data_IF_317390138154
#
_entry.id   IF_317390138154
#
_cell.length_a   1.000
_cell.length_b   1.000
_cell.length_c   1.000
_cell.angle_alpha   90.00
_cell.angle_beta   90.00
_cell.angle_gamma   90.00
#
_symmetry.space_group_name_H-M   'P 1'
#
loop_
_entity.id
_entity.type
_entity.pdbx_description
1 polymer ?
#
# COMPACT_ATOMS: atom_id res chain seq x y z
N UNK A 1 -16.89 9.91 -17.74
CA UNK A 1 -17.34 9.84 -16.60
C UNK A 1 -16.23 10.54 -15.47
N UNK A 2 -16.43 11.30 -14.60
CA UNK A 2 -15.61 12.06 -13.92
C UNK A 2 -16.03 11.24 -12.22
N UNK A 3 -15.12 10.80 -11.45
CA UNK A 3 -14.94 10.07 -10.02
C UNK A 3 -14.66 11.15 -9.23
N UNK A 4 -15.18 11.69 -8.08
CA UNK A 4 -14.52 12.54 -6.95
C UNK A 4 -13.30 11.37 -6.08
N UNK A 5 -12.46 11.21 -5.72
CA UNK A 5 -11.84 10.74 -5.00
C UNK A 5 -11.72 11.49 -3.58
N UNK A 6 -11.80 11.45 -2.51
CA UNK A 6 -11.23 12.03 -1.43
C UNK A 6 -10.02 11.38 -0.56
N UNK A 7 -8.97 12.00 -0.10
CA UNK A 7 -8.18 10.82 0.37
C UNK A 7 -7.28 12.18 1.43
N UNK A 8 -6.97 11.47 2.21
CA UNK A 8 -5.85 12.75 3.31
C UNK A 8 -5.02 13.39 2.59
N UNK A 9 -4.27 13.15 2.19
CA UNK A 9 -3.13 13.79 1.56
C UNK A 9 -2.75 13.28 0.23
N UNK A 10 -2.53 13.42 -0.72
CA UNK A 10 -1.28 13.39 -1.91
C UNK A 10 0.23 12.94 -1.84
N UNK A 11 0.48 12.64 -0.54
CA UNK A 11 2.14 12.59 -0.64
C UNK A 11 2.56 11.11 -1.29
N UNK A 12 3.77 11.05 -2.16
CA UNK A 12 4.54 10.43 -2.71
C UNK A 12 4.59 8.70 -1.81
N UNK A 13 4.59 9.11 -0.20
CA UNK A 13 4.71 7.88 0.52
C UNK A 13 3.39 7.76 0.99
N UNK A 14 2.01 8.28 0.47
CA UNK A 14 0.67 7.65 0.80
C UNK A 14 0.40 6.74 0.16
N UNK A 15 0.56 5.17 1.18
CA UNK A 15 -0.07 3.73 0.45
C UNK A 15 -1.24 4.22 -0.06
N UNK A 16 -2.23 4.56 0.55
CA UNK A 16 -3.66 4.65 -0.19
C UNK A 16 -3.71 5.57 -1.40
N UNK A 17 -2.76 6.37 -1.66
CA UNK A 17 -3.03 7.08 -2.87
C UNK A 17 -2.15 6.21 -3.81
N UNK A 18 -1.27 5.87 -3.70
CA UNK A 18 -0.40 4.61 -4.58
C UNK A 18 -1.44 3.71 -5.14
N UNK A 19 -2.64 3.04 -4.05
CA UNK A 19 -3.65 2.25 -4.46
C UNK A 19 -4.80 2.75 -5.72
N UNK A 20 -4.97 4.24 -5.10
CA UNK A 20 -6.02 4.40 -5.73
C UNK A 20 -5.32 4.89 -7.45
N UNK A 21 -4.04 5.37 -7.68
CA UNK A 21 -3.27 5.40 -8.62
C UNK A 21 -3.03 4.36 -9.70
N UNK A 22 -2.83 3.14 -8.78
CA UNK A 22 -2.61 1.71 -9.55
C UNK A 22 -4.29 1.74 -10.87
N UNK A 23 -5.50 1.52 -8.91
CA UNK A 23 -6.49 1.68 -9.81
C UNK A 23 -7.17 2.91 -11.16
N UNK A 24 -6.28 4.10 -11.18
CA UNK A 24 -6.98 5.03 -12.01
C UNK A 24 -5.81 4.43 -13.35
N UNK A 25 -4.70 3.90 -12.92
CA UNK A 25 -4.23 3.45 -14.70
C UNK A 25 -4.92 2.07 -15.59
N UNK A 26 -5.70 1.29 -14.20
CA UNK A 26 -6.28 0.37 -15.00
C UNK A 26 -8.01 0.74 -15.23
N UNK A 27 -7.96 1.83 -15.44
CA UNK A 27 -9.78 2.50 -15.33
C UNK A 27 -9.61 2.96 -16.96
N UNK A 28 -11.23 2.45 -17.78
CA UNK A 28 -10.99 2.91 -18.74
C UNK A 28 -10.75 4.24 -19.37
N UNK A 29 -10.38 4.81 -20.65
CA UNK A 29 -9.75 6.08 -20.93
C UNK A 29 -10.92 6.98 -20.47
N UNK A 30 -12.02 6.90 -20.93
CA UNK A 30 -13.36 7.51 -20.56
C UNK A 30 -14.02 7.92 -18.66
N UNK A 31 -13.48 7.39 -18.19
CA UNK A 31 -13.22 6.88 -16.76
C UNK A 31 -12.35 8.19 -16.28
N UNK A 32 -12.21 9.55 -15.43
CA UNK A 32 -11.67 9.88 -14.87
C UNK A 32 -11.42 10.33 -13.36
N UNK A 33 -10.22 10.76 -12.31
CA UNK A 33 -10.71 10.75 -10.80
C UNK A 33 -9.84 11.99 -10.95
N UNK A 34 -11.03 12.92 -10.23
CA UNK A 34 -10.55 13.81 -9.83
C UNK A 34 -10.13 13.54 -8.00
N UNK A 35 -9.17 14.25 -7.46
CA UNK A 35 -8.73 14.14 -6.01
C UNK A 35 -8.81 15.15 -5.41
N UNK A 36 -9.69 15.01 -4.13
CA UNK A 36 -9.47 16.08 -3.47
C UNK A 36 -9.06 15.65 -2.06
N UNK A 37 -8.38 16.49 -1.12
CA UNK A 37 -7.07 16.16 -0.48
C UNK A 37 -7.51 17.57 0.53
N UNK A 38 -7.08 17.47 1.86
CA UNK A 38 -6.58 18.25 3.02
C UNK A 38 -5.45 18.30 3.63
N UNK A 39 -4.30 17.68 3.70
CA UNK A 39 -2.95 17.52 4.29
C UNK A 39 -2.35 17.84 3.16
N UNK A 40 -1.43 18.66 3.39
CA UNK A 40 -0.08 19.14 2.67
C UNK A 40 1.29 17.97 2.83
N UNK A 41 1.89 17.99 1.63
CA UNK A 41 2.84 16.81 1.80
C UNK A 41 3.85 17.75 0.92
N UNK A 42 4.89 17.33 1.03
CA UNK A 42 6.24 18.29 0.66
C UNK A 42 6.16 17.92 -0.61
N UNK A 43 5.91 16.50 -1.22
CA UNK A 43 6.27 15.95 -2.49
C UNK A 43 5.04 15.12 -2.87
N UNK A 44 4.29 15.73 -3.79
CA UNK A 44 2.94 15.14 -3.95
C UNK A 44 2.96 14.41 -5.57
N UNK A 45 2.36 14.00 -5.58
CA UNK A 45 1.49 12.66 -7.13
C UNK A 45 0.90 13.93 -7.77
N UNK A 46 0.87 15.40 -7.99
CA UNK A 46 -0.48 16.22 -8.34
C UNK A 46 0.24 15.74 -10.05
N UNK A 47 1.20 16.00 -10.13
CA UNK A 47 1.90 15.55 -12.08
C UNK A 47 1.20 14.61 -12.36
N UNK A 48 1.44 13.43 -11.66
CA UNK A 48 1.05 11.50 -12.16
C UNK A 48 -0.69 11.79 -12.20
N UNK A 49 -1.44 12.22 -11.57
CA UNK A 49 -2.89 12.39 -11.73
C UNK A 49 -3.12 13.11 -12.71
N UNK A 50 -2.57 14.61 -12.83
CA UNK A 50 -2.93 15.35 -14.01
C UNK A 50 -2.75 14.75 -15.69
N UNK A 51 -1.76 14.07 -15.40
CA UNK A 51 -1.12 13.04 -16.66
C UNK A 51 -2.06 11.96 -16.87
N UNK A 52 -3.05 11.32 -16.30
CA UNK A 52 -4.34 10.85 -16.46
C UNK A 52 -5.26 11.43 -16.66
N UNK A 53 -4.91 12.85 -16.88
CA UNK A 53 -6.38 14.03 -16.70
C UNK A 53 -7.33 14.20 -15.71
N UNK A 54 -7.29 13.72 -14.41
CA UNK A 54 -7.89 13.80 -13.52
C UNK A 54 -7.00 15.60 -13.15
N UNK A 55 -8.02 15.77 -11.92
CA UNK A 55 -7.88 17.19 -11.45
C UNK A 55 -7.48 16.76 -9.81
N UNK A 56 -7.05 17.97 -9.08
CA UNK A 56 -6.12 18.09 -7.90
C UNK A 56 -7.24 18.97 -7.12
N UNK A 57 -7.93 18.97 -5.78
CA UNK A 57 -8.78 20.21 -5.02
C UNK A 57 -7.74 19.99 -3.80
N UNK A 58 -7.65 20.82 -3.21
CA UNK A 58 -7.22 21.33 -1.87
C UNK A 58 -8.39 21.93 -1.30
N UNK A 59 -8.89 21.21 -0.01
CA UNK A 59 -9.76 22.15 1.66
C UNK A 59 -9.04 22.18 2.34
N UNK A 60 -9.74 22.55 3.21
CA UNK A 60 -9.47 23.12 4.48
C UNK A 60 -9.46 21.82 5.26
N UNK A 61 -8.89 21.48 6.35
CA UNK A 61 -8.34 20.30 7.21
C UNK A 61 -9.54 20.20 7.83
N UNK A 62 -10.11 19.35 7.77
CA UNK A 62 -11.58 19.33 8.57
C UNK A 62 -11.94 18.59 9.79
N UNK A 63 -13.09 19.72 10.02
CA UNK A 63 -13.25 19.77 11.70
C UNK A 63 -14.47 19.96 12.26
N UNK A 64 -15.00 20.02 13.31
CA UNK A 64 -16.71 20.38 14.06
C UNK A 64 -16.47 21.83 12.72
N UNK A 65 -15.87 22.62 12.54
CA UNK A 65 -16.44 23.92 11.68
C UNK A 65 -17.05 23.57 10.34
N UNK A 66 -16.61 21.96 9.84
CA UNK A 66 -16.47 21.96 8.80
C UNK A 66 -18.16 21.37 7.87
N UNK A 67 -18.65 21.15 8.95
CA UNK A 67 -19.64 20.98 9.33
C UNK A 67 -21.20 21.59 8.62
N UNK A 68 -20.61 22.93 9.31
CA UNK A 68 -21.36 24.45 9.30
C UNK A 68 -20.70 24.91 7.65
N UNK A 69 -19.38 24.66 7.95
CA UNK A 69 -18.82 25.38 6.42
C UNK A 69 -19.45 25.42 5.10
N UNK A 70 -19.19 26.38 4.66
CA UNK A 70 -19.99 26.59 2.75
C UNK A 70 -18.94 25.91 1.71
N UNK A 71 -17.73 25.52 2.04
CA UNK A 71 -16.28 25.20 1.21
C UNK A 71 -17.18 24.42 0.79
N UNK A 72 -17.42 22.97 0.99
CA UNK A 72 -17.82 21.74 0.32
C UNK A 72 -19.31 21.89 -0.42
N UNK A 73 -19.80 22.86 0.16
CA UNK A 73 -21.36 22.87 -0.94
C UNK A 73 -20.99 23.72 -1.86
N UNK A 74 -20.16 25.01 -1.62
CA UNK A 74 -19.60 25.84 -3.09
C UNK A 74 -18.97 24.91 -3.87
N UNK A 75 -18.04 23.86 -3.48
CA UNK A 75 -17.14 22.87 -4.44
C UNK A 75 -18.07 21.96 -5.07
N UNK A 76 -19.29 21.93 -4.61
CA UNK A 76 -20.23 20.73 -4.91
C UNK A 76 -21.25 21.76 -6.00
N UNK A 77 -21.42 22.96 -5.63
CA UNK A 77 -22.59 23.96 -6.68
C UNK A 77 -22.19 24.19 -7.69
N UNK A 78 -20.45 24.78 -7.76
CA UNK A 78 -19.60 25.22 -8.67
C UNK A 78 -18.83 23.64 -9.53
N UNK A 79 -19.44 23.07 -9.13
CA UNK A 79 -18.60 21.39 -10.20
C UNK A 79 -20.04 20.41 -10.35
N UNK A 80 -21.08 21.08 -10.12
CA UNK A 80 -22.43 20.49 -10.41
C UNK A 80 -22.81 19.97 -12.02
N UNK A 81 -23.01 18.65 -11.78
CA UNK A 81 -23.50 17.32 -12.44
C UNK A 81 -22.34 16.97 -12.68
N UNK A 82 -21.13 17.51 -12.46
CA UNK A 82 -19.69 16.95 -13.30
C UNK A 82 -19.60 15.60 -12.72
N UNK A 83 -19.73 15.60 -11.15
CA UNK A 83 -19.83 13.65 -11.00
C UNK A 83 -20.28 12.76 -10.87
N UNK A 84 -20.28 11.35 -11.26
CA UNK A 84 -20.56 10.79 -11.08
C UNK A 84 -21.06 9.85 -10.13
N UNK A 85 -19.89 10.07 -9.19
CA UNK A 85 -19.59 9.46 -7.93
C UNK A 85 -18.45 10.28 -6.97
N UNK A 86 -19.05 10.19 -5.75
CA UNK A 86 -18.14 10.49 -4.45
C UNK A 86 -17.33 8.91 -3.89
N UNK A 87 -16.12 8.52 -3.87
CA UNK A 87 -15.49 7.76 -3.43
C UNK A 87 -13.99 7.84 -2.17
N UNK A 88 -14.72 7.74 -1.05
CA UNK A 88 -14.41 8.41 0.28
C UNK A 88 -13.14 7.21 0.88
N UNK A 89 -11.41 7.45 0.39
CA UNK A 89 -10.50 6.80 1.17
C UNK A 89 -10.51 7.12 2.71
N UNK A 90 -11.44 8.06 3.33
CA UNK A 90 -11.02 8.15 4.71
C UNK A 90 -12.59 7.87 5.26
N UNK A 91 -13.04 6.94 5.41
CA UNK A 91 -14.41 6.22 6.13
C UNK A 91 -15.03 6.69 6.85
N UNK A 92 -14.30 7.72 7.90
CA UNK A 92 -14.75 8.92 9.20
C UNK A 92 -14.97 10.10 8.48
N UNK A 93 -14.85 10.22 7.42
CA UNK A 93 -15.58 11.81 6.72
C UNK A 93 -16.19 11.13 6.21
N UNK A 94 -17.18 10.16 5.59
CA UNK A 94 -18.32 10.26 5.34
C UNK A 94 -19.66 10.84 5.99
N UNK A 95 -19.30 10.97 6.97
CA UNK A 95 -20.87 11.76 8.06
C UNK A 95 -20.63 13.09 7.47
N UNK A 96 -19.19 13.98 6.98
CA UNK A 96 -19.22 14.98 6.41
C UNK A 96 -19.67 15.41 5.14
N UNK A 97 -18.62 14.36 4.33
CA UNK A 97 -19.00 14.53 2.61
C UNK A 97 -20.48 14.59 2.39
N UNK A 98 -20.76 12.92 2.98
CA UNK A 98 -21.77 11.95 1.82
C UNK A 98 -23.25 13.08 1.85
N UNK A 99 -23.45 14.23 2.73
CA UNK A 99 -24.57 14.63 2.88
C UNK A 99 -24.63 15.93 2.22
N UNK A 100 -23.78 16.58 2.13
CA UNK A 100 -23.71 17.76 1.13
C UNK A 100 -23.33 16.96 -0.49
N UNK A 101 -22.47 16.11 -0.64
CA UNK A 101 -22.32 15.32 -2.06
C UNK A 101 -24.14 15.08 -2.60
N UNK A 102 -24.56 14.17 -1.49
CA UNK A 102 -26.29 13.89 -1.54
C UNK A 102 -27.40 15.23 -2.26
N UNK A 103 -26.98 15.94 -1.47
CA UNK A 103 -27.81 17.56 -1.80
C UNK A 103 -27.55 18.14 -2.74
N UNK A 104 -26.16 18.47 -3.27
CA UNK A 104 -26.02 18.60 -4.76
C UNK A 104 -26.30 17.79 -6.35
N UNK A 105 -26.88 16.42 -5.48
CA UNK A 105 -27.34 15.90 -6.96
C UNK A 105 -26.57 14.08 -7.12
N UNK A 106 -25.35 14.17 -6.18
CA UNK A 106 -24.31 13.15 -6.85
C UNK A 106 -25.51 11.97 -5.53
N UNK A 107 -25.87 11.27 -6.68
CA UNK A 107 -26.62 10.23 -6.05
C UNK A 107 -25.60 8.63 -5.20
N UNK A 108 -23.94 8.59 -5.64
CA UNK A 108 -23.28 7.01 -5.46
C UNK A 108 -22.54 7.74 -5.00
N UNK A 109 -22.42 7.21 -3.36
CA UNK A 109 -21.38 7.46 -2.37
C UNK A 109 -20.77 6.57 -1.92
N UNK A 110 -19.46 5.93 -2.13
CA UNK A 110 -18.77 4.79 -1.81
C UNK A 110 -18.00 5.44 -0.48
N UNK A 111 -17.58 4.47 -0.09
CA UNK A 111 -16.56 4.40 1.46
C UNK A 111 -15.70 3.26 1.75
N UNK A 112 -14.15 3.33 1.57
CA UNK A 112 -13.44 3.10 1.34
C UNK A 112 -12.52 2.54 2.43
N UNK A 113 -12.06 1.48 3.03
CA UNK A 113 -11.01 1.50 4.00
C UNK A 113 -9.99 0.58 3.73
N UNK A 114 -8.65 1.72 3.96
CA UNK A 114 -7.66 0.63 3.56
C UNK A 114 -6.40 0.04 4.76
N UNK A 115 -6.93 0.16 5.95
CA UNK A 115 -6.46 -0.43 7.04
C UNK A 115 -7.27 -0.79 8.14
N UNK A 116 -6.42 -1.24 9.52
CA UNK A 116 -7.47 -1.52 10.41
C UNK A 116 -7.24 -0.66 11.74
N UNK A 117 -6.73 0.77 11.31
CA UNK A 117 -6.48 1.53 12.59
C UNK A 117 -7.76 2.84 11.91
N UNK A 118 -8.25 3.13 12.49
CA UNK A 118 -8.81 4.62 12.44
C UNK A 118 -7.65 6.20 12.61
N UNK A 119 -6.52 5.49 12.68
CA UNK A 119 -5.85 6.80 13.11
C UNK A 119 -4.74 6.20 13.73
N UNK A 120 -3.55 6.63 12.77
CA UNK A 120 -2.28 6.09 13.67
C UNK A 120 -1.77 7.48 14.72
N UNK A 121 -2.47 8.48 14.88
CA UNK A 121 -2.18 9.58 15.81
C UNK A 121 -3.19 9.00 16.65
N UNK A 122 -3.02 8.71 18.41
CA UNK A 122 -3.72 7.77 19.69
C UNK A 122 -4.95 9.46 19.32
N UNK A 123 -4.74 10.67 19.56
CA UNK A 123 -5.55 11.82 19.63
C UNK A 123 -7.04 11.74 19.15
N UNK A 124 -6.67 11.18 17.75
CA UNK A 124 -7.71 11.07 16.61
C UNK A 124 -8.13 10.17 16.89
N UNK A 125 -8.09 8.90 17.18
CA UNK A 125 -8.88 7.83 17.50
C UNK A 125 -10.31 7.76 18.30
N UNK A 126 -10.31 7.78 18.62
CA UNK A 126 -11.73 8.02 19.35
C UNK A 126 -12.70 9.24 18.46
N UNK A 127 -12.30 10.22 18.23
CA UNK A 127 -12.57 11.00 17.01
C UNK A 127 -13.25 10.49 16.40
N UNK A 128 -12.11 9.83 15.33
CA UNK A 128 -12.50 9.26 13.72
C UNK A 128 -13.11 7.58 14.17
N UNK A 129 -13.08 7.31 15.09
CA UNK A 129 -14.40 6.26 15.89
C UNK A 129 -15.75 6.34 15.83
N UNK A 130 -15.76 7.48 16.55
CA UNK A 130 -17.11 8.36 16.49
C UNK A 130 -17.77 9.33 15.28
N UNK A 131 -17.24 9.93 14.57
CA UNK A 131 -17.38 9.89 13.02
C UNK A 131 -17.58 8.98 12.10
N UNK A 132 -17.23 7.78 12.32
CA UNK A 132 -17.30 6.63 11.58
C UNK A 132 -18.24 5.77 11.86
N UNK A 133 -19.41 6.28 12.71
CA UNK A 133 -20.44 5.46 13.35
C UNK A 133 -21.43 5.45 12.33
N UNK A 134 -21.82 6.50 11.39
CA UNK A 134 -22.93 7.01 10.33
C UNK A 134 -22.06 6.59 9.10
N UNK A 135 -21.33 6.05 8.80
CA UNK A 135 -21.03 5.62 7.30
C UNK A 135 -21.12 4.61 6.97
N UNK A 136 -21.95 3.83 7.36
CA UNK A 136 -22.33 2.00 7.10
C UNK A 136 -24.17 2.74 6.18
N UNK A 137 -24.72 4.27 7.32
CA UNK A 137 -26.00 4.65 6.80
C UNK A 137 -26.23 5.55 5.75
N UNK A 138 -24.80 6.41 5.25
CA UNK A 138 -24.79 7.53 4.77
C UNK A 138 -24.00 7.22 3.39
N UNK A 139 -23.41 5.80 3.25
CA UNK A 139 -22.41 5.46 2.24
C UNK A 139 -23.11 4.58 1.58
N UNK A 140 -23.94 4.57 -0.17
CA UNK A 140 -24.56 3.58 -0.91
C UNK A 140 -23.65 2.18 -1.30
N UNK A 141 -22.29 2.83 -0.69
CA UNK A 141 -21.44 1.07 -1.39
C UNK A 141 -20.37 1.09 -0.10
N UNK A 142 -19.89 0.12 0.28
CA UNK A 142 -18.97 -0.05 1.58
C UNK A 142 -17.65 -1.00 1.14
N UNK A 143 -16.90 -0.26 0.89
CA UNK A 143 -15.57 -1.32 0.09
C UNK A 143 -14.39 -0.65 1.09
N UNK A 144 -13.51 -2.23 1.36
CA UNK A 144 -12.39 -2.59 2.24
C UNK A 144 -11.49 -3.58 1.43
N UNK A 145 -10.38 -2.99 1.67
CA UNK A 145 -9.13 -3.72 1.01
C UNK A 145 -8.50 -4.77 2.01
N UNK A 146 -9.32 -5.37 2.75
CA UNK A 146 -9.73 -6.55 3.21
C UNK A 146 -10.42 -7.02 3.92
N UNK A 147 -10.92 -8.33 4.01
CA UNK A 147 -12.04 -8.79 5.55
C UNK A 147 -12.06 -8.16 6.72
N UNK A 148 -10.90 -8.34 7.40
CA UNK A 148 -10.36 -7.87 8.59
C UNK A 148 -10.86 -5.95 8.51
N UNK A 149 -10.25 -5.50 8.03
CA UNK A 149 -10.33 -3.86 7.44
C UNK A 149 -11.78 -3.56 7.64
N UNK A 150 -12.10 -4.15 6.82
CA UNK A 150 -14.09 -4.20 6.46
C UNK A 150 -14.44 -4.27 8.08
N UNK A 151 -14.33 -5.74 8.60
CA UNK A 151 -15.16 -6.09 9.85
C UNK A 151 -14.56 -4.50 11.17
N UNK A 152 -13.51 -3.94 10.92
CA UNK A 152 -12.71 -3.60 11.93
C UNK A 152 -14.02 -1.82 11.90
N UNK A 153 -13.45 -1.69 10.43
CA UNK A 153 -14.65 -0.30 9.95
C UNK A 153 -16.14 -0.02 10.03
N UNK A 154 -16.70 -1.11 9.90
CA UNK A 154 -17.94 -1.24 9.40
C UNK A 154 -18.96 -2.00 10.19
N UNK A 155 -17.45 -3.43 10.69
CA UNK A 155 -18.50 -4.07 11.93
C UNK A 155 -18.90 -5.15 11.55
N UNK A 156 -18.67 -6.42 12.34
CA UNK A 156 -18.84 -7.81 11.72
C UNK A 156 -19.93 -8.51 10.95
N UNK A 157 -21.38 -8.13 10.87
CA UNK A 157 -22.60 -7.88 9.96
C UNK A 157 -22.65 -7.41 9.22
N UNK A 158 -21.63 -6.37 8.45
CA UNK A 158 -22.14 -5.29 7.78
C UNK A 158 -21.98 -5.86 6.46
N UNK A 159 -22.67 -5.69 5.25
CA UNK A 159 -22.31 -6.03 4.46
C UNK A 159 -21.82 -5.13 3.31
N UNK A 160 -20.17 -5.28 3.06
CA UNK A 160 -19.14 -4.44 2.13
C UNK A 160 -18.46 -5.65 0.96
N UNK A 161 -18.22 -5.23 0.55
CA UNK A 161 -17.20 -5.31 -0.99
C UNK A 161 -15.77 -5.35 -0.84
N UNK A 162 -15.08 -6.69 -0.73
CA UNK A 162 -13.57 -6.43 -0.64
C UNK A 162 -13.01 -6.54 -1.90
N UNK A 163 -12.52 -4.88 -2.34
CA UNK A 163 -10.99 -4.51 -3.12
C UNK A 163 -9.93 -4.59 -2.42
N UNK A 164 -9.10 -5.19 -3.02
CA UNK A 164 -7.75 -5.37 -2.73
C UNK A 164 -6.85 -4.36 -2.87
N UNK A 165 -6.10 -3.97 -2.27
CA UNK A 165 -4.84 -3.39 -2.85
C UNK A 165 -4.32 -4.11 -4.36
N UNK A 166 -5.18 -4.20 -4.95
CA UNK A 166 -4.30 -4.72 -6.36
C UNK A 166 -3.19 -4.04 -7.17
N UNK A 167 -2.28 -5.31 -7.77
CA UNK A 167 -1.57 -5.01 -8.66
C UNK A 167 -1.67 -5.12 -10.06
N UNK A 168 -0.93 -4.21 -10.83
CA UNK A 168 -0.98 -5.33 -12.07
C UNK A 168 0.43 -6.55 -11.90
N UNK A 169 -0.02 -7.92 -11.64
CA UNK A 169 0.79 -9.07 -11.47
C UNK A 169 1.31 -9.00 -12.56
N UNK A 170 1.17 -8.87 -13.84
CA UNK A 170 1.96 -9.26 -15.16
C UNK A 170 3.23 -8.52 -14.99
N UNK A 171 3.18 -6.97 -14.75
CA UNK A 171 4.43 -6.37 -14.66
C UNK A 171 5.48 -6.57 -13.04
N UNK A 172 5.12 -7.25 -12.69
CA UNK A 172 5.72 -8.51 -11.29
C UNK A 172 6.53 -9.36 -11.61
N UNK A 173 5.62 -10.16 -12.89
CA UNK A 173 6.33 -11.40 -13.27
C UNK A 173 7.74 -11.16 -13.26
N UNK A 174 8.18 -12.16 -12.85
CA UNK A 174 10.11 -12.35 -12.63
C UNK A 174 10.51 -12.58 -14.40
N UNK A 175 11.33 -12.10 -14.50
CA UNK A 175 12.50 -12.09 -15.47
C UNK A 175 14.05 -11.81 -15.36
N UNK A 176 14.43 -12.81 -16.29
CA UNK A 176 16.14 -13.42 -16.13
C UNK A 176 16.52 -12.16 -16.61
N UNK A 177 16.18 -11.28 -17.67
CA UNK A 177 16.94 -10.05 -18.55
C UNK A 177 17.01 -8.99 -17.44
N UNK A 178 15.76 -8.55 -16.21
CA UNK A 178 15.93 -7.43 -15.22
C UNK A 178 16.82 -7.95 -14.27
N UNK A 179 16.87 -9.73 -14.02
CA UNK A 179 17.37 -9.77 -12.93
C UNK A 179 19.26 -9.42 -13.12
N UNK A 180 19.51 -10.15 -14.18
CA UNK A 180 20.87 -9.74 -15.07
C UNK A 180 21.10 -8.26 -15.31
N UNK A 181 20.20 -7.31 -15.65
CA UNK A 181 21.08 -5.94 -15.66
C UNK A 181 20.91 -5.33 -14.04
N UNK A 182 20.10 -5.88 -13.13
CA UNK A 182 20.21 -5.33 -11.89
C UNK A 182 21.05 -5.81 -11.24
N UNK A 183 21.69 -7.24 -11.23
CA UNK A 183 23.05 -7.69 -10.98
C UNK A 183 24.36 -7.04 -11.16
N UNK A 184 24.25 -6.56 -12.66
CA UNK A 184 24.91 -5.54 -13.26
C UNK A 184 25.26 -3.98 -12.50
N UNK A 185 24.19 -3.66 -12.53
CA UNK A 185 23.87 -2.26 -11.88
C UNK A 185 24.76 -2.01 -10.59
N UNK A 186 24.36 -3.14 -9.78
CA UNK A 186 24.71 -3.55 -8.41
C UNK A 186 26.19 -3.76 -7.78
N UNK A 187 26.43 -4.39 -9.28
CA UNK A 187 28.00 -4.89 -8.96
C UNK A 187 27.87 -6.50 -8.31
N UNK A 188 26.57 -7.28 -8.38
CA UNK A 188 25.99 -8.34 -7.53
C UNK A 188 26.40 -9.59 -8.15
N UNK A 189 27.16 -10.44 -7.56
CA UNK A 189 27.65 -11.72 -8.27
C UNK A 189 26.22 -12.67 -8.49
N UNK A 190 26.60 -13.81 -9.54
CA UNK A 190 25.61 -14.52 -9.72
C UNK A 190 25.21 -15.61 -8.70
N UNK A 191 25.87 -15.75 -8.04
CA UNK A 191 25.76 -16.73 -6.58
C UNK A 191 25.76 -16.10 -5.18
N UNK A 192 25.61 -14.20 -5.42
CA UNK A 192 25.30 -13.56 -4.11
C UNK A 192 23.84 -13.93 -3.80
N UNK A 193 23.44 -14.08 -2.79
CA UNK A 193 22.56 -14.03 -1.92
C UNK A 193 21.79 -12.43 -1.63
N UNK A 194 20.77 -12.14 -2.31
CA UNK A 194 20.31 -10.80 -2.29
C UNK A 194 18.78 -10.58 -0.88
N UNK A 195 19.13 -10.26 -0.32
CA UNK A 195 17.88 -10.28 0.93
C UNK A 195 17.16 -8.90 0.28
N UNK A 196 16.00 -9.00 -0.18
CA UNK A 196 14.91 -7.66 -0.37
C UNK A 196 14.30 -7.30 0.37
N UNK A 197 13.64 -5.73 0.43
CA UNK A 197 12.74 -5.19 1.30
C UNK A 197 12.30 -3.74 0.58
N UNK A 198 10.75 -3.61 0.54
CA UNK A 198 10.68 -2.57 0.13
C UNK A 198 9.53 -1.67 1.19
N UNK A 199 9.96 -0.72 1.68
CA UNK A 199 9.41 -0.03 2.53
C UNK A 199 10.16 1.23 2.77
N UNK A 200 9.52 2.37 3.23
CA UNK A 200 9.75 3.72 4.04
C UNK A 200 9.93 4.06 5.25
N UNK A 201 10.79 4.64 5.89
CA UNK A 201 12.07 4.45 7.26
C UNK A 201 10.85 5.09 7.88
N UNK A 202 10.00 6.38 7.38
CA UNK A 202 9.34 6.95 8.11
C UNK A 202 7.79 7.01 8.07
N UNK A 203 6.76 6.79 8.63
CA UNK A 203 7.09 6.50 10.04
C UNK A 203 7.66 5.04 10.00
N UNK A 204 8.15 4.55 11.22
CA UNK A 204 9.08 3.53 11.41
C UNK A 204 7.79 2.59 11.69
N UNK A 205 7.17 1.91 11.23
CA UNK A 205 5.93 0.32 11.31
C UNK A 205 6.97 -0.60 10.14
N UNK A 206 7.60 -0.23 9.29
CA UNK A 206 8.58 -1.44 8.40
C UNK A 206 9.84 -2.14 9.84
N UNK A 207 10.22 -1.34 10.68
CA UNK A 207 10.90 -2.04 11.74
C UNK A 207 12.28 -2.63 10.90
N UNK A 208 12.70 -1.42 9.94
CA UNK A 208 14.32 -1.61 9.76
C UNK A 208 15.34 -2.13 10.69
N UNK A 209 15.61 -1.46 11.63
CA UNK A 209 16.52 -1.94 12.87
C UNK A 209 16.33 -3.45 13.21
N UNK A 210 15.20 -3.76 12.83
CA UNK A 210 15.40 -5.36 13.16
C UNK A 210 15.78 -6.43 11.74
N UNK A 211 14.83 -5.60 10.98
CA UNK A 211 15.89 -6.54 9.48
C UNK A 211 17.55 -6.53 9.56
N UNK A 212 17.96 -5.34 9.69
CA UNK A 212 18.84 -4.99 10.01
C UNK A 212 20.06 -6.13 10.46
N UNK A 213 19.12 -6.31 11.63
CA UNK A 213 19.82 -7.67 12.58
C UNK A 213 19.55 -8.93 11.98
N UNK A 214 18.26 -9.34 11.66
CA UNK A 214 18.16 -10.57 10.68
C UNK A 214 19.16 -10.36 9.47
N UNK A 215 19.45 -9.31 9.29
CA UNK A 215 20.58 -9.84 7.89
C UNK A 215 21.78 -9.79 8.55
N UNK A 216 22.20 -9.11 9.42
CA UNK A 216 23.79 -9.72 10.16
C UNK A 216 23.75 -10.52 10.66
N UNK A 217 22.95 -11.72 11.01
CA UNK A 217 22.80 -13.08 11.41
C UNK A 217 22.66 -13.93 9.75
N UNK A 218 21.99 -13.46 8.52
CA UNK A 218 22.51 -13.88 7.59
C UNK A 218 23.68 -13.67 6.96
N UNK A 219 24.33 -13.07 7.40
CA UNK A 219 25.97 -12.74 7.04
C UNK A 219 27.15 -13.86 7.59
N UNK A 220 26.25 -14.72 8.88
CA UNK A 220 27.46 -14.87 9.52
C UNK A 220 27.54 -16.42 8.25
N UNK A 221 26.58 -16.97 7.84
CA UNK A 221 26.35 -18.22 7.02
C UNK A 221 26.73 -17.80 5.63
N UNK A 222 26.52 -16.26 5.19
CA UNK A 222 26.29 -15.55 3.50
C UNK A 222 27.17 -14.72 3.76
N UNK A 223 28.64 -14.43 3.81
CA UNK A 223 29.42 -13.98 3.80
C UNK A 223 29.36 -12.23 3.17
N UNK A 224 28.85 -13.22 1.67
CA UNK A 224 28.87 -11.96 0.65
C UNK A 224 27.20 -11.84 -0.16
N UNK A 225 26.36 -12.30 1.38
CA UNK A 225 24.97 -11.61 1.04
C UNK A 225 24.74 -10.15 0.96
N UNK A 226 23.95 -9.54 0.30
CA UNK A 226 23.43 -8.10 0.15
C UNK A 226 21.87 -8.04 0.71
N UNK A 227 21.63 -6.84 1.24
CA UNK A 227 20.56 -6.15 1.80
C UNK A 227 20.20 -5.07 0.97
N UNK A 228 18.98 -5.36 0.05
CA UNK A 228 18.40 -4.16 -0.73
C UNK A 228 17.42 -3.34 0.18
N UNK A 229 17.04 -2.35 0.16
CA UNK A 229 15.95 -1.64 1.33
C UNK A 229 15.50 -0.26 -0.05
N UNK A 230 14.47 -0.77 -0.81
CA UNK A 230 13.92 0.17 -1.41
C UNK A 230 12.99 0.67 -0.83
N UNK A 231 13.03 2.13 -0.95
CA UNK A 231 12.07 3.54 -0.29
C UNK A 231 12.42 3.49 0.86
N UNK A 232 13.80 3.00 1.45
CA UNK A 232 14.43 2.90 2.84
C UNK A 232 15.25 4.08 2.49
N UNK A 233 15.40 5.69 3.53
CA UNK A 233 16.13 6.38 3.30
C UNK A 233 17.14 6.05 4.75
N UNK A 234 18.46 6.34 4.74
CA UNK A 234 19.64 6.48 5.09
C UNK A 234 19.21 7.44 6.26
N UNK A 235 19.23 7.14 7.28
CA UNK A 235 19.36 7.85 8.95
C UNK A 235 20.43 7.94 9.83
N UNK A 236 20.93 8.52 10.76
CA UNK A 236 21.96 8.67 11.10
C UNK A 236 21.87 7.50 12.32
N UNK A 237 20.71 7.22 13.09
CA UNK A 237 20.27 5.54 13.76
C UNK A 237 20.83 4.89 12.95
N UNK A 238 20.10 4.45 11.56
CA UNK A 238 20.56 3.62 10.69
C UNK A 238 22.18 3.15 10.49
N UNK A 239 22.40 4.28 9.69
CA UNK A 239 23.75 4.32 9.47
C UNK A 239 24.86 3.45 10.94
N UNK A 240 24.66 4.47 12.20
CA UNK A 240 25.01 3.91 13.19
C UNK A 240 24.73 2.18 13.37
N UNK A 241 23.80 2.04 13.74
CA UNK A 241 23.58 0.58 13.37
C UNK A 241 23.73 -0.15 12.63
N UNK A 242 23.99 0.37 11.23
CA UNK A 242 24.51 -0.99 10.42
C UNK A 242 26.43 -0.78 10.81
N UNK A 243 26.75 -0.11 10.69
CA UNK A 243 28.40 0.23 11.33
C UNK A 243 28.79 -0.73 13.02
N UNK A 244 27.83 -0.91 13.66
CA UNK A 244 27.80 -1.31 15.13
C UNK A 244 27.26 -3.04 14.51
N UNK A 245 26.81 -3.22 13.39
CA UNK A 245 26.13 -4.70 12.95
C UNK A 245 27.45 -5.20 12.22
N UNK A 246 28.59 -4.19 11.62
CA UNK A 246 29.03 -4.75 10.52
C UNK A 246 28.97 -5.19 9.29
N UNK A 247 27.59 -4.35 8.73
CA UNK A 247 27.07 -4.86 7.71
C UNK A 247 27.02 -3.51 6.84
N UNK A 248 27.45 -2.45 7.15
CA UNK A 248 27.50 -0.97 6.22
C UNK A 248 28.35 -1.27 4.51
N UNK A 249 29.27 -1.96 4.25
CA UNK A 249 29.59 -2.44 3.25
C UNK A 249 28.60 -3.29 2.06
N UNK A 250 27.03 -3.93 2.66
CA UNK A 250 26.50 -4.59 1.93
C UNK A 250 24.75 -4.46 2.52
N UNK A 251 24.28 -3.16 3.28
CA UNK A 251 22.89 -3.08 3.35
C UNK A 251 23.31 -1.57 2.64
N UNK A 252 22.13 -1.68 1.85
CA UNK A 252 22.33 -0.60 0.54
C UNK A 252 20.78 -0.26 0.88
N UNK A 253 21.10 1.24 1.02
CA UNK A 253 19.38 2.39 1.38
C UNK A 253 19.38 2.90 0.09
N UNK A 254 17.97 2.36 -0.82
CA UNK A 254 17.63 3.05 -2.19
C UNK A 254 16.84 3.74 -2.19
N UNK A 255 16.82 4.59 -1.47
CA UNK A 255 15.30 5.47 -1.13
C UNK A 255 14.10 5.23 -2.32
N UNK A 256 14.04 5.87 -2.69
CA UNK A 256 12.70 5.96 -3.31
C UNK A 256 13.06 5.63 -4.78
N UNK A 257 12.61 4.29 -5.44
CA UNK A 257 13.00 3.93 -6.84
C UNK A 257 11.42 3.91 -7.41
N UNK A 258 11.03 3.90 -8.61
CA UNK A 258 10.04 3.79 -9.75
C UNK A 258 9.95 2.55 -10.40
N UNK A 259 11.25 1.76 -10.31
CA UNK A 259 11.57 0.52 -10.55
C UNK A 259 11.93 -1.17 -9.82
N UNK A 260 10.59 -1.02 -8.89
CA UNK A 260 10.21 -2.15 -7.58
C UNK A 260 10.20 -3.24 -8.34
N UNK A 261 9.35 -3.48 -9.70
CA UNK A 261 9.51 -4.87 -10.66
C UNK A 261 11.00 -4.93 -10.56
N UNK A 262 11.87 -4.43 -11.47
CA UNK A 262 13.34 -4.66 -11.46
C UNK A 262 13.82 -5.14 -10.32
N UNK A 263 13.54 -4.50 -9.17
CA UNK A 263 14.28 -4.80 -8.02
C UNK A 263 13.93 -6.02 -7.35
N UNK A 264 12.45 -6.10 -7.55
CA UNK A 264 12.35 -8.09 -7.06
C UNK A 264 12.82 -8.87 -7.66
N UNK A 265 12.69 -8.59 -9.05
CA UNK A 265 13.75 -9.53 -10.10
C UNK A 265 15.14 -10.31 -9.24
N UNK A 266 15.63 -9.14 -8.92
CA UNK A 266 17.14 -9.22 -8.24
C UNK A 266 17.26 -9.84 -6.84
N UNK A 267 16.62 -9.59 -6.23
CA UNK A 267 16.31 -10.70 -4.92
C UNK A 267 16.06 -12.06 -4.91
N UNK A 268 16.25 -12.50 -4.19
CA UNK A 268 16.25 -14.07 -3.76
C UNK A 268 15.12 -14.33 -2.47
N UNK A 269 15.42 -13.66 -1.70
CA UNK A 269 14.12 -14.14 -0.92
C UNK A 269 13.75 -12.09 -0.30
N UNK A 270 12.64 -12.10 0.38
CA UNK A 270 11.84 -10.82 0.62
C UNK A 270 11.40 -10.92 2.05
N UNK A 271 12.70 -10.13 2.92
CA UNK A 271 11.78 -9.83 4.43
C UNK A 271 10.86 -8.46 4.87
N UNK A 272 10.29 -9.07 5.75
CA UNK A 272 9.23 -7.88 6.35
C UNK A 272 8.53 -8.01 7.51
N UNK A 273 9.12 -7.36 8.31
CA UNK A 273 9.36 -7.50 10.20
C UNK A 273 8.14 -6.64 10.52
N UNK A 274 7.36 -5.91 9.65
CA UNK A 274 6.60 -4.85 9.95
C UNK A 274 5.87 -5.19 11.30
N UNK A 275 5.68 -3.91 11.86
CA UNK A 275 5.19 -3.69 12.96
C UNK A 275 3.41 -3.96 13.58
N UNK A 276 2.98 -3.39 12.04
CA UNK A 276 1.83 -3.13 11.48
C UNK A 276 1.56 -2.98 10.30
N UNK A 277 0.72 -3.47 9.37
CA UNK A 277 0.05 -3.12 8.46
C UNK A 277 -1.58 -3.86 8.04
N UNK A 278 -2.06 -2.57 7.60
CA UNK A 278 -3.66 -3.10 6.63
C UNK A 278 -3.22 -4.27 5.91
N UNK A 279 -2.93 -3.65 4.60
CA UNK A 279 -2.56 -4.93 3.26
C UNK A 279 -1.74 -4.34 2.70
N UNK A 280 -0.18 -4.99 3.03
CA UNK A 280 0.72 -4.70 2.14
C UNK A 280 1.21 -4.76 1.28
N UNK A 281 0.86 -3.70 0.13
CA UNK A 281 1.40 -4.19 -1.47
C UNK A 281 2.37 -4.77 -1.70
N UNK A 282 3.70 -4.22 -1.27
CA UNK A 282 5.06 -4.87 -1.06
C UNK A 282 5.27 -6.41 -0.86
N UNK A 283 4.09 -6.98 -0.23
CA UNK A 283 4.23 -8.33 0.46
C UNK A 283 3.60 -9.27 -0.61
N UNK A 284 2.31 -8.34 -1.48
CA UNK A 284 1.61 -9.21 -2.59
C UNK A 284 2.86 -8.87 -4.05
N UNK A 285 3.33 -7.66 -4.15
CA UNK A 285 4.61 -7.46 -5.36
C UNK A 285 5.30 -8.24 -5.38
N UNK A 286 6.08 -8.90 -4.19
CA UNK A 286 6.74 -9.59 -3.90
C UNK A 286 6.36 -11.40 -4.38
N UNK A 287 5.77 -11.95 -4.15
CA UNK A 287 4.89 -13.16 -4.27
C UNK A 287 4.75 -12.90 -5.42
N UNK A 288 4.05 -11.85 -6.27
CA UNK A 288 3.99 -11.83 -7.55
C UNK A 288 5.19 -12.27 -8.42
N UNK A 289 6.48 -11.40 -8.05
CA UNK A 289 7.53 -12.05 -8.80
C UNK A 289 8.31 -13.40 -8.34
N UNK A 290 7.58 -14.42 -7.46
CA UNK A 290 8.02 -15.39 -6.99
C UNK A 290 8.92 -15.64 -6.25
N UNK A 291 9.25 -14.79 -5.27
CA UNK A 291 9.93 -14.37 -3.86
C UNK A 291 9.56 -15.19 -2.98
N UNK A 292 10.10 -16.18 -2.08
CA UNK A 292 10.08 -16.71 -0.60
C UNK A 292 9.65 -15.49 -0.13
N UNK A 293 8.88 -15.48 1.17
CA UNK A 293 8.69 -14.23 1.73
C UNK A 293 8.88 -14.72 3.44
N UNK A 294 9.66 -14.02 4.31
CA UNK A 294 9.41 -14.08 5.19
C UNK A 294 8.89 -12.98 6.15
N UNK A 295 7.60 -12.52 6.85
CA UNK A 295 6.71 -11.69 7.40
C UNK A 295 6.25 -11.82 9.08
N UNK A 296 6.28 -10.79 9.42
CA UNK A 296 5.84 -10.64 10.76
C UNK A 296 4.51 -11.33 10.85
N UNK A 297 4.00 -12.23 12.08
CA UNK A 297 2.71 -11.95 12.44
C UNK A 297 1.86 -11.37 13.05
N UNK A 298 2.34 -10.41 12.78
CA UNK A 298 1.51 -9.24 13.32
C UNK A 298 0.46 -8.81 11.74
N UNK A 299 1.17 -9.09 10.87
CA UNK A 299 0.40 -8.57 9.54
C UNK A 299 -0.37 -9.75 9.22
N UNK A 300 -1.57 -9.15 8.94
CA UNK A 300 -2.60 -10.05 8.20
C UNK A 300 -2.38 -11.40 7.48
N UNK A 301 -2.97 -11.98 7.71
CA UNK A 301 -2.57 -13.71 6.74
C UNK A 301 -3.41 -13.12 4.81
N UNK A 302 -4.30 -12.77 5.07
CA UNK A 302 -5.09 -12.49 4.06
C UNK A 302 -4.09 -11.98 2.82
N UNK A 303 -2.92 -11.70 2.83
CA UNK A 303 -1.89 -11.70 2.22
C UNK A 303 -0.81 -12.71 1.75
N UNK A 304 -1.27 -14.16 2.56
CA UNK A 304 -0.60 -15.15 1.90
C UNK A 304 -1.25 -15.75 0.51
N UNK A 305 -0.62 -15.80 0.01
CA UNK A 305 -1.25 -16.06 -1.24
C UNK A 305 -0.15 -17.22 -1.95
N UNK A 306 0.83 -17.31 -1.88
CA UNK A 306 1.66 -18.38 -2.27
C UNK A 306 2.41 -19.25 -1.06
N UNK A 307 2.26 -20.87 -1.04
CA UNK A 307 2.87 -21.44 -0.26
C UNK A 307 4.44 -20.95 0.17
N UNK A 308 4.84 -19.82 -0.48
CA UNK A 308 5.96 -19.89 0.02
C UNK A 308 6.31 -18.37 0.94
N UNK A 309 5.37 -18.39 1.73
CA UNK A 309 5.55 -17.27 3.04
C UNK A 309 5.34 -17.79 3.93
N UNK A 310 5.89 -17.45 5.48
CA UNK A 310 6.32 -17.62 6.59
C UNK A 310 5.94 -16.48 7.49
N UNK A 311 5.10 -16.33 8.42
CA UNK A 311 5.17 -15.60 9.14
C UNK A 311 5.65 -16.13 10.33
N UNK A 312 6.28 -15.30 11.07
CA UNK A 312 7.59 -15.71 12.05
C UNK A 312 6.84 -14.43 12.92
N UNK A 313 7.13 -14.39 14.55
CA UNK A 313 6.89 -12.94 15.63
C UNK A 313 8.55 -12.22 15.65
N UNK A 314 8.10 -10.80 15.71
CA UNK A 314 8.70 -9.72 15.02
C UNK A 314 9.60 -10.16 16.90
N UNK A 315 9.49 -10.85 18.17
CA UNK A 315 9.77 -10.62 19.17
C UNK A 315 10.94 -11.89 19.47
N UNK A 316 10.99 -12.68 18.37
CA UNK A 316 11.74 -13.79 17.96
C UNK A 316 13.21 -13.01 18.08
N UNK A 317 14.05 -14.01 18.43
CA UNK A 317 15.97 -13.49 17.78
C UNK A 317 15.83 -13.90 16.41
N UNK A 318 16.40 -12.87 16.01
CA UNK A 318 17.05 -11.97 14.52
C UNK A 318 17.36 -13.73 14.28
N UNK A 319 18.55 -14.48 14.53
CA UNK A 319 18.68 -15.97 14.66
C UNK A 319 17.70 -16.91 13.88
N UNK A 320 16.20 -16.66 14.80
CA UNK A 320 15.32 -17.31 14.25
C UNK A 320 14.50 -17.17 12.73
N UNK A 321 14.79 -15.83 12.26
CA UNK A 321 14.38 -15.70 10.92
C UNK A 321 15.36 -16.08 9.88
N UNK A 322 16.94 -15.71 10.32
CA UNK A 322 18.05 -15.90 9.72
C UNK A 322 18.00 -17.23 9.00
N UNK A 323 18.08 -18.54 10.00
CA UNK A 323 17.63 -19.70 10.35
C UNK A 323 16.21 -20.45 8.84
N UNK A 324 15.48 -19.56 9.03
CA UNK A 324 14.21 -20.13 8.13
C UNK A 324 14.41 -19.73 6.85
N UNK A 325 15.96 -18.97 6.35
CA UNK A 325 15.80 -18.68 4.65
C UNK A 325 16.27 -20.09 4.50
N UNK A 326 17.15 -20.84 4.97
CA UNK A 326 17.62 -22.21 4.54
C UNK A 326 16.25 -23.33 4.59
N UNK A 327 15.48 -23.15 4.84
CA UNK A 327 14.27 -23.86 4.46
C UNK A 327 12.92 -23.63 4.02
N UNK A 328 13.52 -22.46 3.18
CA UNK A 328 12.66 -21.65 2.11
C UNK A 328 12.81 -22.65 0.50
N UNK A 329 11.69 -22.66 -0.17
CA UNK A 329 11.97 -23.72 -1.14
C UNK A 329 12.30 -22.41 -2.64
N UNK A 330 13.54 -23.01 -3.50
CA UNK A 330 14.08 -22.10 -4.25
C UNK A 330 13.69 -21.42 -5.10
N UNK A 331 12.55 -22.15 -5.77
CA UNK A 331 11.77 -21.48 -6.89
C UNK A 331 10.32 -21.66 -7.51
N UNK A 332 9.51 -20.40 -7.34
CA UNK A 332 8.26 -20.38 -8.20
C UNK A 332 8.44 -19.12 -8.99
N UNK A 333 9.41 -18.83 -9.34
CA UNK A 333 9.11 -17.51 -10.57
C UNK A 333 8.61 -17.65 -11.43
N UNK A 334 8.00 -19.00 -11.96
CA UNK A 334 7.63 -19.26 -13.05
C UNK A 334 6.56 -18.98 -13.45
N UNK A 335 5.42 -19.24 -12.17
CA UNK A 335 3.89 -19.02 -12.32
C UNK A 335 3.45 -18.38 -11.17
N UNK A 336 4.40 -17.51 -10.39
CA UNK A 336 4.04 -17.38 -9.10
C UNK A 336 3.04 -15.78 -9.30
N UNK A 337 3.21 -14.78 -10.50
CA UNK A 337 2.46 -13.84 -10.31
C UNK A 337 0.78 -14.49 -11.34
N UNK A 338 0.48 -16.09 -11.36
CA UNK A 338 -0.37 -16.37 -12.22
C UNK A 338 -1.57 -16.51 -11.04
N UNK A 339 -0.58 -17.38 -10.13
CA UNK A 339 -1.23 -17.59 -8.50
C UNK A 339 -2.12 -16.37 -8.02
N UNK A 340 -0.99 -15.17 -7.89
CA UNK A 340 -1.27 -14.41 -7.30
C UNK A 340 -2.59 -13.51 -8.20
N UNK A 341 -2.31 -13.12 -9.23
CA UNK A 341 -3.59 -12.96 -10.13
C UNK A 341 -5.03 -14.07 -10.19
N UNK A 342 -4.90 -15.29 -10.35
CA UNK A 342 -5.70 -15.84 -10.06
C UNK A 342 -6.84 -16.00 -9.20
N UNK A 343 -5.73 -15.57 -7.55
CA UNK A 343 -6.27 -15.27 -6.27
C UNK A 343 -7.15 -13.69 -6.24
N UNK A 344 -7.31 -13.20 -7.38
CA UNK A 344 -8.21 -12.33 -7.35
C UNK A 344 -7.40 -10.77 -6.71
N UNK A 345 -6.02 -10.38 -7.03
CA UNK A 345 -5.07 -9.80 -6.41
C UNK A 345 -4.80 -8.67 -8.32
N UNK A 346 -5.18 -8.96 -9.72
CA UNK A 346 -5.40 -8.64 -10.38
C UNK A 346 -5.89 -7.07 -10.53
N UNK A 347 -5.16 -6.06 -10.65
CA UNK A 347 -5.88 -4.87 -10.73
C UNK A 347 -6.67 -4.50 -11.68
N UNK A 348 -7.14 -5.23 -12.92
CA UNK A 348 -7.78 -5.06 -14.67
C UNK A 348 -9.13 -6.11 -13.84
N UNK A 349 -8.99 -6.61 -13.07
CA UNK A 349 -9.91 -7.72 -12.90
C UNK A 349 -11.16 -6.91 -11.65
N UNK A 350 -9.82 -6.21 -10.96
CA UNK A 350 -10.64 -5.85 -9.47
C UNK A 350 -11.19 -4.75 -9.81
N UNK A 351 -10.63 -3.69 -10.73
CA UNK A 351 -10.64 -2.30 -11.37
C UNK A 351 -12.70 -2.29 -12.05
N UNK A 352 -12.97 -3.09 -12.46
CA UNK A 352 -13.83 -3.92 -13.09
C UNK A 352 -14.95 -3.59 -12.06
N UNK A 353 -15.34 -4.34 -11.16
CA UNK A 353 -15.52 -3.71 -9.78
C UNK A 353 -16.41 -2.67 -9.43
N UNK A 354 -15.33 -1.67 -9.83
CA UNK A 354 -15.01 -0.37 -9.55
C UNK A 354 -16.34 0.34 -10.37
N UNK A 355 -15.92 -0.24 -11.96
CA UNK A 355 -16.78 0.40 -13.17
C UNK A 355 -17.99 0.36 -13.06
N UNK A 356 -18.18 -1.00 -12.32
CA UNK A 356 -19.60 -1.84 -12.05
C UNK A 356 -20.38 -0.61 -11.22
N UNK A 357 -19.73 -0.34 -10.08
CA UNK A 357 -20.05 0.53 -9.37
C UNK A 357 -20.43 1.80 -9.41
N UNK A 358 -19.42 2.50 -10.91
CA UNK A 358 -19.63 3.94 -10.92
C UNK A 358 -20.60 4.03 -11.83
N UNK A 359 -21.21 2.83 -13.02
CA UNK A 359 -21.73 3.12 -13.92
C UNK A 359 -23.35 2.79 -13.84
N UNK A 360 -23.47 1.81 -12.93
CA UNK A 360 -25.30 1.50 -12.40
C UNK A 360 -25.69 2.65 -11.39
#
# INVERSE_FOLDING_TARGET
>A
MRILHFVPDIGVANGVMSVVLNYFRAMPEDIKFDIMYFKECERDRRAEIEAFGGRVFRINTPGIKSFVSSELDGFFEEHKGEYAAVHIHAPYMTCLIAPKAKKHGIKKVAAHCHSTLFSLNPDNLRRNQLLNVPTRFLADKLFACGREAGRYWYGKDSRFTVIPNAIDCASYAFSSEKRSAARDEFGIGDSTLVVGHVGVTSPPLKNHPYLMRVFAEIKEEHPDAVLLMAGAEETDELKELAEGLGISGSAHFLGRRSDISQLLSVMDIFIFPSFREGLPVSVVEAQAAGLPVLMSDTVTDEVCITDHIKRLSIDADPKVWAKEIETMPDDLRASAFEKVRDCGWDINKCAKTLVEFYER
#
